data_IF_231771975787
#
_entry.id   IF_231771975787
#
_cell.length_a   1.000
_cell.length_b   1.000
_cell.length_c   1.000
_cell.angle_alpha   90.00
_cell.angle_beta   90.00
_cell.angle_gamma   90.00
#
_symmetry.space_group_name_H-M   'P 1'
#
loop_
_entity.id
_entity.type
_entity.pdbx_description
1 polymer ?
#
# COMPACT_ATOMS: atom_id res chain seq x y z
N UNK A 1 3.68 52.11 14.22
CA UNK A 1 2.55 51.21 14.16
C UNK A 1 3.24 49.78 12.70
N UNK A 2 3.62 50.49 11.63
CA UNK A 2 4.38 49.74 10.49
C UNK A 2 5.32 48.33 11.56
N UNK A 3 6.37 48.86 12.18
CA UNK A 3 6.62 47.28 12.63
C UNK A 3 6.11 46.70 13.22
N UNK A 4 4.92 46.66 14.17
CA UNK A 4 3.78 46.02 14.63
C UNK A 4 3.41 44.64 13.39
N UNK A 5 2.92 45.50 12.56
CA UNK A 5 2.45 45.08 11.53
C UNK A 5 3.31 43.85 10.80
N UNK A 6 4.30 44.22 10.47
CA UNK A 6 5.63 43.19 9.96
C UNK A 6 5.83 42.25 11.06
N UNK A 7 5.93 42.28 11.85
CA UNK A 7 6.09 41.08 13.01
C UNK A 7 4.90 39.87 13.12
N UNK A 8 3.69 40.43 13.45
CA UNK A 8 2.88 39.74 12.91
C UNK A 8 2.39 39.19 11.76
N UNK A 9 2.57 39.28 10.63
CA UNK A 9 3.28 38.99 9.16
C UNK A 9 3.87 37.71 9.39
N UNK A 10 4.73 37.93 10.10
CA UNK A 10 6.04 36.84 10.54
C UNK A 10 5.77 36.01 11.22
N UNK A 11 5.12 36.53 12.49
CA UNK A 11 4.64 34.82 12.99
C UNK A 11 3.40 34.11 12.78
N UNK A 12 2.32 34.87 12.08
CA UNK A 12 1.61 33.82 10.80
C UNK A 12 2.32 33.23 9.57
N UNK A 13 3.31 33.63 9.51
CA UNK A 13 3.84 32.74 8.32
C UNK A 13 4.77 31.67 9.19
N UNK A 14 5.37 32.16 10.09
CA UNK A 14 5.88 30.84 11.23
C UNK A 14 4.88 29.56 11.56
N UNK A 15 3.77 29.88 11.90
CA UNK A 15 2.48 29.52 12.26
C UNK A 15 2.64 28.48 11.04
N UNK A 16 2.11 28.88 9.73
CA UNK A 16 1.84 28.00 8.68
C UNK A 16 2.56 27.09 8.24
N UNK A 17 4.20 27.00 8.71
CA UNK A 17 5.08 25.71 8.97
C UNK A 17 4.88 24.95 10.02
N UNK A 18 3.75 25.05 10.29
CA UNK A 18 2.89 23.36 11.52
C UNK A 18 3.26 21.92 10.50
N UNK A 19 3.97 21.71 11.44
CA UNK A 19 4.69 20.48 10.29
C UNK A 19 3.23 19.71 9.91
N UNK A 20 3.75 18.93 8.94
CA UNK A 20 2.08 18.51 8.01
C UNK A 20 1.89 16.98 8.88
N UNK A 21 0.37 16.74 9.81
CA UNK A 21 0.56 16.12 10.71
C UNK A 21 1.27 14.82 10.27
N UNK A 22 2.01 14.00 10.77
CA UNK A 22 3.01 12.73 9.94
C UNK A 22 1.52 11.88 9.59
N UNK A 23 1.94 11.50 8.50
CA UNK A 23 0.94 10.76 7.37
C UNK A 23 -0.06 9.78 8.30
N UNK A 24 -1.06 10.19 8.44
CA UNK A 24 -2.16 9.05 9.23
C UNK A 24 -1.62 7.88 8.83
N UNK A 25 -1.38 6.64 9.72
CA UNK A 25 -1.01 5.26 9.34
C UNK A 25 -1.89 5.28 8.20
N UNK A 26 -1.53 4.66 7.15
CA UNK A 26 -2.39 4.04 5.89
C UNK A 26 -3.17 2.62 6.38
N UNK A 27 -4.59 2.95 6.87
CA UNK A 27 -5.67 2.16 6.81
C UNK A 27 -5.84 2.07 8.62
N UNK A 28 -7.15 2.57 8.10
CA UNK A 28 -8.63 2.08 9.11
C UNK A 28 -8.40 0.72 8.57
N UNK A 29 -7.78 -0.24 8.81
CA UNK A 29 -7.76 -1.70 8.41
C UNK A 29 -6.48 -2.23 8.43
N UNK A 30 -6.20 -2.65 9.28
CA UNK A 30 -4.86 -3.44 9.26
C UNK A 30 -4.89 -4.75 8.93
N UNK A 31 -4.68 -4.23 7.40
CA UNK A 31 -4.25 -5.48 6.17
C UNK A 31 -2.87 -5.82 6.55
N UNK A 32 -3.03 -7.00 7.45
CA UNK A 32 -1.34 -8.05 7.77
C UNK A 32 -0.48 -8.06 6.32
N UNK A 33 0.43 -7.17 6.24
CA UNK A 33 1.50 -7.04 5.79
C UNK A 33 2.14 -8.87 5.47
N UNK A 34 2.47 -9.51 4.87
CA UNK A 34 2.87 -10.27 4.59
C UNK A 34 4.35 -10.60 4.32
N UNK A 35 5.18 -11.24 5.02
CA UNK A 35 6.64 -11.29 4.49
C UNK A 35 6.59 -12.64 3.85
N UNK A 36 7.12 -12.35 2.24
CA UNK A 36 7.10 -13.38 0.83
C UNK A 36 8.15 -13.61 0.86
N UNK A 37 9.18 -15.06 0.62
CA UNK A 37 10.23 -15.43 0.75
C UNK A 37 10.77 -14.74 -0.98
N UNK A 38 11.60 -13.98 -1.20
CA UNK A 38 11.82 -13.71 -2.63
C UNK A 38 11.88 -15.31 -3.30
N UNK A 39 11.09 -15.65 -4.29
CA UNK A 39 11.26 -16.54 -4.75
C UNK A 39 11.37 -16.43 -6.56
N UNK A 40 12.25 -17.29 -7.11
CA UNK A 40 12.43 -17.15 -8.58
C UNK A 40 11.58 -17.50 -9.24
N UNK A 41 9.94 -17.75 -8.63
CA UNK A 41 8.73 -18.60 -9.06
C UNK A 41 7.38 -18.43 -8.02
N UNK A 42 6.38 -18.31 -8.90
CA UNK A 42 5.11 -18.47 -8.12
C UNK A 42 4.68 -19.70 -7.34
N UNK A 43 4.69 -19.73 -6.31
CA UNK A 43 4.08 -21.15 -5.43
C UNK A 43 2.66 -21.12 -5.72
N UNK A 44 2.80 -22.84 -5.98
CA UNK A 44 1.51 -23.32 -6.39
C UNK A 44 0.59 -23.21 -4.92
N UNK A 45 0.82 -23.20 -3.96
CA UNK A 45 0.64 -22.72 -2.47
C UNK A 45 -0.07 -21.66 -2.38
N UNK A 46 0.00 -20.55 -3.17
CA UNK A 46 -0.84 -19.43 -2.89
C UNK A 46 -2.25 -19.76 -3.62
N UNK A 47 -2.71 -20.82 -4.68
CA UNK A 47 -4.01 -20.57 -4.84
C UNK A 47 -3.96 -20.34 -6.52
N UNK A 48 -5.12 -19.90 -6.73
CA UNK A 48 -5.65 -20.04 -8.26
C UNK A 48 -5.08 -18.17 -8.66
N UNK A 49 -4.56 -17.77 -9.62
CA UNK A 49 -4.33 -16.49 -10.23
C UNK A 49 -5.92 -16.02 -11.05
N UNK A 50 -6.66 -14.55 -9.93
CA UNK A 50 -7.83 -14.62 -10.25
C UNK A 50 -7.62 -13.24 -10.88
N UNK A 51 -6.63 -12.26 -10.92
CA UNK A 51 -6.03 -10.81 -11.23
C UNK A 51 -5.36 -11.00 -11.67
N UNK A 52 -5.03 -9.97 -12.96
CA UNK A 52 -3.28 -8.93 -12.96
C UNK A 52 -3.45 -8.35 -12.88
N UNK A 53 -3.17 -6.91 -12.55
CA UNK A 53 -3.80 -5.63 -12.78
C UNK A 53 -1.86 -4.70 -12.58
N UNK A 54 -1.85 -3.99 -13.47
CA UNK A 54 -0.89 -2.98 -13.56
C UNK A 54 -0.98 -1.31 -13.51
N UNK A 55 0.11 -0.67 -12.36
CA UNK A 55 -0.44 0.51 -12.02
C UNK A 55 0.11 1.51 -13.69
N UNK A 56 -0.56 2.61 -14.26
CA UNK A 56 -0.07 2.95 -15.61
C UNK A 56 0.91 3.97 -14.50
N UNK A 57 0.82 4.45 -13.31
CA UNK A 57 2.47 5.65 -12.81
C UNK A 57 3.75 4.40 -12.68
N UNK A 58 3.18 2.63 -13.04
CA UNK A 58 4.61 2.02 -12.57
C UNK A 58 4.34 0.97 -13.55
N UNK A 59 4.32 1.21 -15.07
CA UNK A 59 4.32 -0.10 -15.91
C UNK A 59 4.86 -0.89 -15.98
N UNK A 60 6.60 -0.92 -14.99
CA UNK A 60 7.21 -2.25 -15.27
C UNK A 60 6.67 -2.97 -13.65
N UNK A 61 5.71 -2.87 -12.97
CA UNK A 61 4.74 -3.88 -11.42
C UNK A 61 3.49 -4.04 -11.72
N UNK A 62 3.73 -5.48 -11.75
CA UNK A 62 2.24 -6.21 -12.28
C UNK A 62 1.98 -6.39 -10.40
N UNK A 63 0.74 -6.45 -10.05
CA UNK A 63 0.13 -6.96 -9.16
C UNK A 63 -0.58 -8.07 -9.11
N UNK A 64 -0.69 -9.26 -9.25
CA UNK A 64 -0.94 -10.30 -9.17
C UNK A 64 -1.58 -10.91 -7.85
N UNK A 65 -3.38 -11.15 -8.58
CA UNK A 65 -3.82 -11.29 -6.92
C UNK A 65 -4.55 -13.34 -7.19
N UNK A 66 -4.65 -13.81 -6.15
CA UNK A 66 -4.49 -15.13 -6.45
C UNK A 66 -5.46 -15.25 -4.93
N UNK A 67 -6.63 -16.26 -5.37
CA UNK A 67 -7.21 -16.83 -4.07
C UNK A 67 -7.24 -17.99 -4.10
N UNK A 68 -7.23 -18.41 -2.39
CA UNK A 68 -6.85 -19.72 -2.59
C UNK A 68 -8.21 -20.37 -2.19
N UNK A 69 -8.47 -21.48 -1.48
CA UNK A 69 -9.31 -22.71 -1.64
C UNK A 69 -10.32 -22.10 -0.29
N UNK A 70 -9.53 -21.41 0.80
CA UNK A 70 -10.77 -20.61 1.68
C UNK A 70 -11.18 -19.30 1.50
N UNK A 71 -10.98 -18.93 0.17
CA UNK A 71 -11.47 -17.78 -0.60
C UNK A 71 -10.67 -16.27 0.15
N UNK A 72 -9.48 -16.83 0.48
CA UNK A 72 -8.41 -15.36 1.14
C UNK A 72 -7.59 -15.01 -0.26
N UNK A 73 -7.56 -13.86 -0.03
CA UNK A 73 -6.52 -13.06 -1.53
C UNK A 73 -5.57 -12.62 -1.27
N UNK A 74 -4.51 -13.40 -2.03
CA UNK A 74 -3.29 -13.11 -1.47
C UNK A 74 -3.07 -11.83 -3.06
N UNK A 75 -1.79 -10.65 -2.53
CA UNK A 75 -1.39 -9.87 -3.57
C UNK A 75 0.13 -10.17 -3.49
N UNK A 76 0.86 -10.14 -4.74
CA UNK A 76 2.18 -10.29 -4.66
C UNK A 76 2.47 -8.99 -6.18
N UNK A 77 3.47 -8.67 -6.05
CA UNK A 77 3.80 -7.64 -6.75
C UNK A 77 5.19 -8.08 -7.79
N UNK A 78 5.21 -8.44 -8.47
CA UNK A 78 6.10 -8.80 -10.11
C UNK A 78 6.75 -7.39 -10.58
N UNK A 79 8.12 -7.34 -10.41
CA UNK A 79 8.63 -6.43 -11.45
C UNK A 79 9.32 -7.17 -12.43
N UNK A 80 8.76 -6.90 -13.72
CA UNK A 80 9.45 -7.41 -14.77
C UNK A 80 10.80 -6.81 -15.48
N UNK A 81 11.49 -5.70 -14.86
CA UNK A 81 12.67 -5.52 -15.18
C UNK A 81 13.64 -6.27 -14.60
N UNK A 82 13.57 -6.44 -13.50
CA UNK A 82 14.41 -7.44 -12.60
C UNK A 82 14.43 -9.02 -12.87
N UNK A 83 12.71 -9.10 -13.16
CA UNK A 83 11.98 -10.68 -13.22
C UNK A 83 12.03 -11.31 -11.92
N UNK A 84 11.74 -10.48 -10.81
CA UNK A 84 11.80 -10.77 -9.79
C UNK A 84 10.35 -10.42 -9.18
N UNK A 85 9.72 -11.30 -8.20
CA UNK A 85 8.63 -11.44 -7.34
C UNK A 85 8.82 -10.96 -6.00
N UNK A 86 8.20 -9.53 -5.76
CA UNK A 86 8.87 -8.86 -4.35
C UNK A 86 8.29 -10.01 -3.45
N UNK A 87 9.09 -9.57 -2.25
CA UNK A 87 8.94 -10.14 -0.95
C UNK A 87 8.07 -9.90 0.28
N UNK A 88 6.67 -9.03 -0.75
CA UNK A 88 6.42 -8.49 0.28
C UNK A 88 4.59 -8.01 -0.24
N UNK A 89 3.56 -8.58 0.10
CA UNK A 89 2.59 -8.75 0.02
C UNK A 89 1.40 -8.76 0.83
N UNK A 90 -0.09 -8.79 0.39
CA UNK A 90 -0.91 -8.55 1.42
C UNK A 90 -1.87 -9.79 1.39
N UNK A 91 -2.52 -10.30 2.34
CA UNK A 91 -3.40 -10.70 2.70
C UNK A 91 -4.70 -10.50 2.94
N UNK A 92 -5.76 -10.69 2.20
CA UNK A 92 -7.37 -9.98 2.27
C UNK A 92 -7.83 -11.05 3.01
N UNK A 93 -8.51 -11.27 3.86
CA UNK A 93 -9.12 -12.45 4.25
C UNK A 93 -10.66 -12.62 4.01
N UNK A 94 -11.02 -13.51 3.40
CA UNK A 94 -12.70 -13.38 3.70
C UNK A 94 -13.89 -12.82 4.16
N UNK A 95 -14.16 -11.37 4.07
CA UNK A 95 -15.31 -11.12 5.00
C UNK A 95 -16.31 -12.24 4.64
N UNK A 96 -16.08 -12.71 6.59
CA UNK A 96 -17.25 -13.08 6.81
C UNK A 96 -18.53 -12.33 6.36
N UNK A 97 -19.61 -12.18 5.75
CA UNK A 97 -20.70 -11.25 5.55
C UNK A 97 -20.98 -11.13 7.11
N UNK A 98 -20.88 -10.21 7.66
CA UNK A 98 -21.71 -10.08 8.97
C UNK A 98 -22.68 -8.85 8.14
N UNK A 99 -23.75 -9.73 8.02
CA UNK A 99 -24.95 -9.41 8.21
C UNK A 99 -26.02 -8.37 9.30
N UNK A 100 -25.63 -7.49 9.06
CA UNK A 100 -26.50 -6.48 10.09
C UNK A 100 -27.24 -5.61 9.36
#
# INVERSE_FOLDING_TARGET
MNRVIVLLILALLALSCARLPERAEEGRGDIPYLSMVALDSIPSAWGHLVSVSNSADFGHIFQLWFEDPTGNVRVAFYDMRDNTLQTQGRLFPRSQGVMQ
#
